data_IF_518265760407
#
_entry.id   IF_518265760407
#
_cell.length_a   1.000
_cell.length_b   1.000
_cell.length_c   1.000
_cell.angle_alpha   90.00
_cell.angle_beta   90.00
_cell.angle_gamma   90.00
#
_symmetry.space_group_name_H-M   'P 1'
#
loop_
_entity.id
_entity.type
_entity.pdbx_description
1 polymer ?
#
# COMPACT_ATOMS: atom_id res chain seq x y z
N UNK A 1 16.02 24.87 -30.03
CA UNK A 1 16.74 25.21 -28.55
C UNK A 1 15.33 25.02 -27.73
N UNK A 2 15.64 24.52 -26.31
CA UNK A 2 14.47 24.28 -25.36
C UNK A 2 13.90 25.14 -24.93
N UNK A 3 14.50 26.24 -24.53
CA UNK A 3 14.00 27.85 -24.56
C UNK A 3 13.02 28.43 -25.24
N UNK A 4 12.72 27.75 -26.48
CA UNK A 4 11.79 28.09 -28.17
C UNK A 4 11.28 27.13 -28.20
N UNK A 5 10.48 25.95 -27.11
CA UNK A 5 10.07 25.10 -27.02
C UNK A 5 8.71 25.68 -26.06
N UNK A 6 7.20 25.25 -26.66
CA UNK A 6 6.24 25.45 -25.93
C UNK A 6 5.94 24.84 -24.94
N UNK A 7 6.64 23.43 -24.79
CA UNK A 7 6.29 22.53 -23.98
C UNK A 7 7.55 23.06 -22.54
N UNK A 8 8.47 23.56 -22.55
CA UNK A 8 9.47 23.94 -22.50
C UNK A 8 9.17 24.85 -20.77
N UNK A 9 9.09 24.13 -19.58
CA UNK A 9 8.52 25.40 -18.13
C UNK A 9 9.59 26.05 -17.51
N UNK A 10 11.10 25.44 -17.59
CA UNK A 10 12.31 26.07 -17.07
C UNK A 10 12.18 25.57 -15.54
N UNK A 11 10.97 25.08 -15.03
CA UNK A 11 10.89 24.45 -13.46
C UNK A 11 12.32 23.77 -12.86
N UNK A 12 12.36 22.72 -13.93
CA UNK A 12 13.78 22.23 -13.03
C UNK A 12 14.76 22.54 -13.45
N UNK A 13 15.05 23.62 -14.42
CA UNK A 13 16.46 24.67 -14.17
C UNK A 13 16.70 25.49 -13.35
N UNK A 14 15.24 26.08 -12.73
CA UNK A 14 15.18 26.82 -11.42
C UNK A 14 15.43 26.08 -10.11
N UNK A 15 14.73 24.59 -10.00
CA UNK A 15 14.83 23.57 -9.09
C UNK A 15 16.69 23.75 -8.87
N UNK A 16 17.33 22.98 -10.34
CA UNK A 16 18.54 22.78 -10.25
C UNK A 16 19.67 23.43 -10.43
N UNK A 17 19.66 24.71 -11.00
CA UNK A 17 20.43 25.71 -10.90
C UNK A 17 21.47 25.40 -12.40
N UNK A 18 20.49 24.34 -13.27
CA UNK A 18 21.54 23.94 -14.38
C UNK A 18 20.59 25.14 -15.64
N UNK A 19 20.99 25.71 -16.57
CA UNK A 19 20.52 26.32 -17.96
C UNK A 19 20.73 25.24 -18.47
N UNK A 20 19.28 24.69 -18.98
CA UNK A 20 19.43 23.62 -19.85
C UNK A 20 19.76 24.23 -21.41
N UNK A 21 20.40 23.66 -21.94
CA UNK A 21 20.93 24.22 -23.42
C UNK A 21 20.49 23.19 -24.61
N UNK A 22 20.31 21.59 -24.18
CA UNK A 22 20.08 20.97 -24.97
C UNK A 22 19.53 19.87 -24.22
N UNK A 23 18.72 18.99 -24.75
CA UNK A 23 17.66 17.90 -24.32
C UNK A 23 17.82 16.84 -24.71
N UNK A 24 17.70 15.87 -24.43
CA UNK A 24 17.19 14.46 -25.50
C UNK A 24 16.54 13.68 -23.87
N UNK A 25 15.47 12.62 -25.13
CA UNK A 25 14.21 11.91 -23.58
C UNK A 25 13.87 10.95 -24.50
N UNK A 26 13.92 9.52 -23.74
CA UNK A 26 13.41 8.23 -23.98
C UNK A 26 12.88 7.96 -23.04
N UNK A 27 11.32 7.30 -23.60
CA UNK A 27 10.34 7.16 -22.82
C UNK A 27 10.71 5.46 -22.44
N UNK A 28 10.74 5.62 -20.76
CA UNK A 28 10.79 4.03 -19.94
C UNK A 28 9.48 3.50 -20.12
N UNK A 29 9.52 2.38 -21.31
CA UNK A 29 8.72 1.37 -21.47
C UNK A 29 8.25 -0.32 -20.82
N UNK A 30 7.50 -0.30 -19.78
CA UNK A 30 6.99 -1.62 -19.83
C UNK A 30 6.02 -2.10 -20.30
N UNK A 31 6.04 -3.81 -19.87
CA UNK A 31 5.03 -4.68 -20.67
C UNK A 31 3.38 -4.08 -20.05
N UNK A 32 3.12 -2.99 -18.96
CA UNK A 32 2.01 -2.45 -18.53
C UNK A 32 2.06 -0.93 -19.16
N UNK A 33 2.87 -0.57 -20.01
CA UNK A 33 3.03 0.69 -20.93
C UNK A 33 3.75 1.81 -20.17
N UNK A 34 3.95 2.75 -20.22
CA UNK A 34 4.59 3.94 -20.35
C UNK A 34 5.46 3.92 -18.58
N UNK A 35 6.02 4.34 -17.89
CA UNK A 35 6.15 4.29 -16.54
C UNK A 35 6.95 5.97 -16.25
N UNK A 36 7.42 6.25 -17.16
CA UNK A 36 8.55 7.86 -17.36
C UNK A 36 8.94 7.89 -18.69
N UNK A 37 9.96 8.68 -18.32
CA UNK A 37 10.78 9.58 -19.35
C UNK A 37 12.10 9.50 -18.98
N UNK A 38 13.14 8.85 -19.54
CA UNK A 38 14.73 9.22 -19.69
C UNK A 38 15.00 10.41 -19.61
N UNK A 39 15.34 11.19 -19.70
CA UNK A 39 16.22 12.18 -20.21
C UNK A 39 17.85 12.82 -19.28
N UNK A 40 18.18 12.72 -20.28
CA UNK A 40 19.54 14.02 -20.71
C UNK A 40 19.89 15.40 -20.72
N UNK A 41 20.34 16.50 -20.41
CA UNK A 41 20.26 17.34 -20.53
C UNK A 41 21.83 17.93 -20.94
N UNK A 42 22.57 18.91 -21.56
CA UNK A 42 23.38 19.65 -21.50
C UNK A 42 24.68 18.37 -21.77
N UNK A 43 25.08 18.14 -23.41
CA UNK A 43 25.79 17.31 -23.50
C UNK A 43 27.11 17.58 -23.03
N UNK A 44 28.08 17.63 -22.71
CA UNK A 44 29.79 17.83 -21.87
C UNK A 44 30.38 18.63 -22.85
N UNK A 45 30.24 17.63 -24.63
CA UNK A 45 31.29 18.58 -25.23
C UNK A 45 30.86 20.07 -26.00
N UNK A 46 29.14 20.10 -25.44
CA UNK A 46 29.13 21.59 -25.69
C UNK A 46 28.09 21.63 -27.02
N UNK A 47 28.47 20.55 -27.51
CA UNK A 47 27.45 20.30 -28.94
C UNK A 47 25.80 19.57 -28.88
N UNK A 48 25.09 19.69 -29.63
CA UNK A 48 23.48 19.10 -30.15
C UNK A 48 23.81 17.80 -29.99
N UNK A 49 22.45 16.92 -29.16
CA UNK A 49 22.53 15.61 -29.28
C UNK A 49 22.35 15.15 -30.66
N UNK A 50 23.56 14.02 -31.03
CA UNK A 50 22.86 13.35 -32.31
C UNK A 50 21.91 12.45 -32.54
N UNK A 51 22.06 11.69 -33.93
CA UNK A 51 21.31 10.30 -34.17
C UNK A 51 21.92 9.32 -33.06
N UNK A 52 23.42 9.21 -33.37
CA UNK A 52 23.64 7.98 -32.75
C UNK A 52 23.50 8.28 -30.78
N UNK A 53 23.22 9.41 -30.41
CA UNK A 53 23.32 10.25 -29.03
C UNK A 53 21.61 9.48 -28.72
N UNK A 54 20.89 9.38 -29.68
CA UNK A 54 19.32 8.87 -29.41
C UNK A 54 19.06 7.38 -29.66
N UNK A 55 20.09 6.66 -30.37
CA UNK A 55 20.17 5.37 -30.36
C UNK A 55 20.80 5.00 -29.17
N UNK A 56 21.84 5.04 -28.32
CA UNK A 56 22.33 4.77 -26.86
C UNK A 56 21.03 5.02 -26.45
N UNK A 57 20.53 6.20 -25.97
CA UNK A 57 19.50 6.70 -24.77
C UNK A 57 18.57 5.43 -25.08
N UNK A 58 17.75 5.24 -26.03
CA UNK A 58 16.86 4.21 -26.61
C UNK A 58 17.06 2.46 -26.23
N UNK A 59 17.96 2.44 -26.22
CA UNK A 59 19.16 1.34 -25.75
C UNK A 59 19.42 1.22 -24.86
N UNK A 60 19.20 2.56 -23.52
CA UNK A 60 19.50 2.25 -21.96
C UNK A 60 17.74 2.23 -21.19
N UNK A 61 16.83 2.65 -22.15
CA UNK A 61 15.66 3.29 -21.66
C UNK A 61 15.05 1.70 -21.10
N UNK A 62 15.11 0.88 -22.08
CA UNK A 62 14.08 -0.61 -21.60
C UNK A 62 15.38 -0.98 -20.62
N UNK A 63 16.58 -1.64 -20.30
CA UNK A 63 17.16 -1.73 -18.79
C UNK A 63 16.73 -0.87 -17.86
N UNK A 64 16.50 0.90 -17.99
CA UNK A 64 16.32 1.43 -16.77
C UNK A 64 15.24 1.43 -16.61
N UNK A 65 14.18 1.32 -17.37
CA UNK A 65 12.62 1.19 -17.22
C UNK A 65 12.51 -0.55 -16.50
N UNK A 66 13.17 -1.83 -16.76
CA UNK A 66 13.01 -2.74 -15.96
C UNK A 66 13.44 -2.37 -14.50
N UNK A 67 14.50 -1.49 -14.44
CA UNK A 67 15.32 -1.68 -12.95
C UNK A 67 14.24 -0.23 -12.12
N UNK A 68 13.74 0.25 -12.77
CA UNK A 68 12.59 1.35 -12.29
C UNK A 68 11.68 0.62 -11.64
N UNK A 69 10.97 -0.30 -12.51
CA UNK A 69 9.91 -0.90 -12.18
C UNK A 69 10.11 -2.19 -10.93
N UNK A 70 10.83 -2.31 -11.14
CA UNK A 70 12.05 -3.71 -10.10
C UNK A 70 11.86 -3.06 -9.15
N UNK A 71 12.72 -2.09 -8.76
CA UNK A 71 12.77 -1.13 -7.69
C UNK A 71 11.18 -0.60 -6.78
N UNK A 72 10.40 0.23 -7.65
CA UNK A 72 9.05 0.04 -7.44
C UNK A 72 7.98 -0.98 -6.68
N UNK A 73 8.40 -2.10 -6.99
CA UNK A 73 7.95 -3.33 -6.73
C UNK A 73 8.65 -4.25 -5.56
N UNK A 74 9.77 -3.83 -5.39
CA UNK A 74 10.23 -4.01 -3.89
C UNK A 74 9.90 -2.64 -2.72
N UNK A 75 9.73 -1.54 -3.28
CA UNK A 75 8.95 -1.00 -1.95
C UNK A 75 8.00 -1.41 -1.65
N UNK A 76 6.97 -1.73 -2.43
CA UNK A 76 6.03 -1.82 -1.99
C UNK A 76 5.76 -2.84 -1.36
N UNK A 77 6.60 -4.37 -1.82
CA UNK A 77 6.76 -5.17 -0.96
C UNK A 77 7.23 -4.79 0.17
N UNK A 78 8.48 -4.22 0.41
CA UNK A 78 8.89 -3.80 2.17
C UNK A 78 7.86 -3.03 2.63
N UNK A 79 7.09 -2.13 2.09
CA UNK A 79 5.64 -1.17 2.99
C UNK A 79 4.69 -2.19 3.46
N UNK A 80 4.36 -3.07 2.31
CA UNK A 80 3.41 -4.42 3.07
C UNK A 80 3.86 -5.15 4.04
N UNK A 81 4.92 -5.77 4.03
CA UNK A 81 5.68 -6.59 4.95
C UNK A 81 5.73 -5.80 6.35
N UNK A 82 6.19 -4.52 6.29
CA UNK A 82 5.82 -3.53 7.42
C UNK A 82 5.01 -3.29 8.31
N UNK A 83 3.68 -2.86 7.47
CA UNK A 83 2.11 -2.91 7.86
C UNK A 83 1.79 -4.08 8.46
N UNK A 84 1.98 -5.33 7.58
CA UNK A 84 1.39 -6.40 8.20
C UNK A 84 1.93 -6.95 9.61
N UNK A 85 3.70 -6.43 9.59
CA UNK A 85 4.52 -6.73 10.98
C UNK A 85 4.09 -5.61 12.28
N UNK A 86 3.43 -4.68 11.77
CA UNK A 86 2.61 -3.96 12.87
C UNK A 86 1.43 -3.98 13.14
N UNK A 87 0.79 -4.79 12.52
CA UNK A 87 -0.63 -5.67 12.61
C UNK A 87 -0.11 -6.60 13.50
N UNK A 88 0.39 -7.30 13.54
CA UNK A 88 0.89 -8.32 14.10
C UNK A 88 1.57 -8.15 15.69
N UNK A 89 2.19 -6.98 15.76
CA UNK A 89 2.51 -6.72 16.93
C UNK A 89 1.24 -6.02 17.89
N UNK A 90 0.79 -5.40 17.50
CA UNK A 90 -0.72 -5.01 17.81
C UNK A 90 -1.52 -5.98 18.22
N UNK A 91 -1.83 -7.33 17.46
CA UNK A 91 -2.83 -8.37 18.00
C UNK A 91 -2.17 -8.98 19.01
N UNK A 92 -0.52 -9.07 18.88
CA UNK A 92 0.03 -9.95 19.96
C UNK A 92 -0.60 -8.88 21.40
N UNK A 93 0.33 -7.68 21.74
CA UNK A 93 -0.56 -7.48 23.15
C UNK A 93 -1.83 -7.21 22.92
N UNK A 94 -3.06 -6.97 21.95
CA UNK A 94 -4.31 -6.97 22.30
C UNK A 94 -4.53 -8.54 22.99
N UNK A 95 -3.70 -10.01 22.50
CA UNK A 95 -4.22 -10.88 23.01
C UNK A 95 -3.62 -11.23 24.53
N UNK A 96 -2.39 -10.59 24.77
CA UNK A 96 -1.73 -10.67 26.15
C UNK A 96 -3.08 -9.86 27.06
N UNK A 97 -3.70 -8.94 26.66
CA UNK A 97 -4.33 -7.92 27.52
C UNK A 97 -5.93 -8.58 27.92
N UNK A 98 -6.46 -9.88 27.02
CA UNK A 98 -7.05 -10.55 27.52
C UNK A 98 -7.44 -11.56 28.74
N UNK A 99 -8.15 -11.34 29.91
CA UNK A 99 -7.82 -11.68 31.16
C UNK A 99 -7.66 -13.43 31.08
N UNK A 100 -6.70 -13.79 31.50
CA UNK A 100 -6.30 -15.14 31.84
C UNK A 100 -7.97 -15.39 32.38
N UNK A 101 -8.75 -16.82 31.71
CA UNK A 101 -9.65 -17.36 32.56
C UNK A 101 -9.38 -17.32 33.93
N UNK A 102 -10.47 -17.35 34.46
CA UNK A 102 -10.62 -16.84 36.46
C UNK A 102 -11.77 -17.79 36.60
N UNK A 103 -10.90 -19.29 36.82
CA UNK A 103 -11.92 -20.49 37.18
C UNK A 103 -12.32 -20.08 38.80
N UNK A 104 -13.80 -19.16 38.61
CA UNK A 104 -14.99 -19.33 39.71
C UNK A 104 -16.17 -19.13 39.69
N UNK A 105 -17.15 -20.66 39.76
CA UNK A 105 -18.18 -20.29 39.89
C UNK A 105 -19.64 -20.07 38.88
N UNK A 106 -18.90 -19.18 37.69
CA UNK A 106 -19.77 -18.77 37.13
C UNK A 106 -20.07 -18.89 35.94
N UNK A 107 -20.94 -19.75 34.77
CA UNK A 107 -20.67 -19.74 33.81
C UNK A 107 -20.73 -18.49 33.01
N UNK A 108 -19.70 -17.97 32.83
CA UNK A 108 -19.64 -16.64 31.78
C UNK A 108 -18.70 -17.48 30.85
N UNK A 109 -19.10 -17.44 29.06
CA UNK A 109 -18.26 -17.92 28.27
C UNK A 109 -18.06 -16.55 27.50
N UNK A 110 -16.46 -16.20 27.56
CA UNK A 110 -16.59 -14.99 26.45
C UNK A 110 -15.58 -15.78 25.44
N UNK A 111 -16.25 -15.67 23.67
CA UNK A 111 -15.37 -15.11 23.08
C UNK A 111 -14.83 -14.54 22.40
N UNK A 112 -13.62 -14.11 21.94
CA UNK A 112 -13.52 -12.85 21.03
C UNK A 112 -13.47 -13.36 19.38
N UNK A 113 -13.93 -13.12 19.17
CA UNK A 113 -14.09 -13.08 17.32
C UNK A 113 -13.41 -11.78 16.94
N UNK A 114 -12.80 -12.02 16.19
CA UNK A 114 -12.03 -10.62 15.80
C UNK A 114 -12.71 -9.98 13.88
N UNK A 115 -13.11 -9.20 14.41
CA UNK A 115 -13.47 -7.72 13.32
C UNK A 115 -12.46 -7.55 12.44
N UNK A 116 -11.85 -8.66 11.06
CA UNK A 116 -10.98 -7.76 9.40
C UNK A 116 -9.28 -7.69 10.28
N UNK A 117 -9.06 -6.92 11.18
CA UNK A 117 -7.19 -7.47 12.18
C UNK A 117 -6.93 -6.85 13.63
N UNK A 118 -7.57 -5.80 13.68
CA UNK A 118 -7.47 -5.18 14.90
C UNK A 118 -9.19 -5.28 15.31
N UNK A 119 -9.63 -6.10 16.14
CA UNK A 119 -11.47 -6.26 16.98
C UNK A 119 -11.85 -4.58 17.16
N UNK A 120 -12.85 -4.35 16.50
CA UNK A 120 -13.87 -3.79 16.85
C UNK A 120 -14.58 -4.13 18.13
N UNK A 121 -14.92 -4.26 19.46
CA UNK A 121 -15.23 -4.84 20.74
C UNK A 121 -16.72 -4.97 20.39
N UNK A 122 -17.39 -6.18 20.14
CA UNK A 122 -18.50 -7.00 20.49
C UNK A 122 -18.16 -7.84 20.99
N UNK A 123 -18.44 -7.59 23.08
CA UNK A 123 -18.97 -8.26 23.68
C UNK A 123 -20.29 -8.59 23.76
N UNK A 124 -20.39 -9.49 23.70
CA UNK A 124 -22.36 -10.42 23.36
C UNK A 124 -22.16 -11.00 24.92
N UNK A 125 -22.15 -10.57 26.00
CA UNK A 125 -22.43 -11.10 27.43
C UNK A 125 -23.73 -11.79 27.54
N UNK A 126 -23.39 -13.25 27.48
CA UNK A 126 -24.55 -14.33 27.76
C UNK A 126 -24.62 -14.31 29.09
N UNK A 127 -25.82 -14.11 29.93
CA UNK A 127 -25.72 -14.49 31.04
C UNK A 127 -26.70 -15.91 30.97
N UNK A 128 -25.97 -16.96 31.37
CA UNK A 128 -26.82 -18.28 31.84
C UNK A 128 -27.47 -18.04 32.73
N UNK A 129 -29.02 -18.14 33.21
CA UNK A 129 -29.59 -18.03 34.61
C UNK A 129 -28.76 -19.68 35.31
N UNK A 130 -28.27 -19.58 36.84
CA UNK A 130 -27.91 -21.01 37.40
C UNK A 130 -28.85 -21.48 37.53
N UNK A 131 -29.99 -21.75 37.26
CA UNK A 131 -30.70 -23.01 37.61
C UNK A 131 -31.01 -23.83 36.24
N UNK A 132 -30.94 -25.00 36.83
CA UNK A 132 -30.43 -25.96 35.47
C UNK A 132 -32.28 -26.40 35.66
N UNK A 133 -33.10 -25.53 35.64
CA UNK A 133 -34.84 -26.38 35.73
C UNK A 133 -35.75 -24.99 35.16
N UNK A 134 -35.11 -24.12 34.54
CA UNK A 134 -36.44 -23.16 33.59
C UNK A 134 -35.41 -23.11 32.31
N UNK A 135 -35.56 -24.04 31.36
CA UNK A 135 -35.68 -24.13 29.63
C UNK A 135 -37.00 -23.61 29.59
N UNK A 136 -36.91 -21.88 28.72
CA UNK A 136 -38.44 -21.88 28.12
C UNK A 136 -38.03 -22.71 27.05
N UNK A 137 -39.14 -23.20 26.73
CA UNK A 137 -39.33 -24.09 25.19
C UNK A 137 -39.81 -22.65 24.29
N UNK A 138 -38.40 -22.22 23.66
CA UNK A 138 -38.27 -20.91 22.65
C UNK A 138 -37.24 -20.84 22.28
N UNK A 139 -36.35 -22.02 21.81
CA UNK A 139 -35.24 -22.11 20.42
C UNK A 139 -36.29 -22.48 19.51
N UNK A 140 -36.62 -21.30 18.67
CA UNK A 140 -37.50 -21.26 17.38
C UNK A 140 -36.49 -20.79 16.22
N UNK A 141 -35.43 -21.62 15.52
CA UNK A 141 -34.62 -21.05 14.46
C UNK A 141 -35.36 -20.17 13.61
N UNK A 142 -35.66 -19.44 13.82
CA UNK A 142 -35.74 -18.45 12.48
C UNK A 142 -36.35 -16.99 12.86
N UNK A 143 -35.72 -15.85 11.93
CA UNK A 143 -35.28 -14.76 11.93
C UNK A 143 -34.34 -14.19 11.63
N UNK A 144 -34.01 -14.27 10.28
CA UNK A 144 -32.91 -13.03 10.30
C UNK A 144 -33.70 -11.72 10.37
N UNK A 145 -32.31 -10.78 10.60
CA UNK A 145 -32.89 -9.30 10.57
C UNK A 145 -32.53 -8.61 9.56
N UNK A 146 -33.93 -7.97 9.11
CA UNK A 146 -33.87 -7.14 8.00
C UNK A 146 -32.96 -5.39 8.60
N UNK A 147 -32.72 -5.00 7.71
CA UNK A 147 -32.35 -2.90 8.29
C UNK A 147 -33.78 -2.26 7.95
N UNK A 148 -33.32 -1.12 8.88
CA UNK A 148 -34.72 -0.50 8.77
C UNK A 148 -34.49 0.61 7.73
N UNK A 149 -35.20 1.24 6.87
CA UNK A 149 -35.08 2.40 5.63
C UNK A 149 -34.33 3.11 5.75
#
# INVERSE_FOLDING_TARGET
MPASDPDFTGVIDRITGVRTRSMLGAPLMTAHGPIGVLQVINKRDGALFDEPDRDLLRALAAPAALAASNAALTENLLEHARIRRELQLARRMQRSLLPMRRRGGFPLLAINRPAREISGRLLRLLTCPTDASALPSAMSPARAWTPPS
#
